data_IF_205554606006
#
_entry.id   IF_205554606006
#
_cell.length_a   1.000
_cell.length_b   1.000
_cell.length_c   1.000
_cell.angle_alpha   90.00
_cell.angle_beta   90.00
_cell.angle_gamma   90.00
#
_symmetry.space_group_name_H-M   'P 1'
#
loop_
_entity.id
_entity.type
_entity.pdbx_description
1 polymer ?
#
# COMPACT_ATOMS: atom_id res chain seq x y z
N UNK A 1 -8.34 17.58 6.33
CA UNK A 1 -6.78 16.74 6.45
C UNK A 1 -6.04 16.73 4.97
N UNK A 2 -4.75 17.65 5.39
CA UNK A 2 -4.11 17.54 4.07
C UNK A 2 -3.03 16.32 4.04
N UNK A 3 -3.35 15.86 3.00
CA UNK A 3 -2.67 14.82 1.78
C UNK A 3 -1.30 14.06 2.28
N UNK A 4 -1.21 13.27 2.54
CA UNK A 4 0.25 12.66 2.32
C UNK A 4 0.81 12.44 1.10
N UNK A 5 1.86 12.48 0.44
CA UNK A 5 2.18 11.95 -0.49
C UNK A 5 3.73 10.92 -0.66
N UNK A 6 3.24 9.55 -1.49
CA UNK A 6 4.39 9.03 -1.29
C UNK A 6 5.93 9.47 -2.10
N UNK A 7 6.48 8.80 -1.31
CA UNK A 7 8.29 9.14 -1.86
C UNK A 7 8.15 8.25 -3.08
N UNK A 8 8.70 9.17 -4.20
CA UNK A 8 8.92 8.55 -5.35
C UNK A 8 9.90 7.56 -5.48
N UNK A 9 10.75 7.19 -4.52
CA UNK A 9 11.68 6.20 -4.62
C UNK A 9 11.04 4.60 -4.18
N UNK A 10 10.26 4.83 -3.12
CA UNK A 10 9.35 3.74 -3.11
C UNK A 10 8.16 3.53 -3.64
N UNK A 11 8.02 3.85 -4.70
CA UNK A 11 6.64 3.63 -5.22
C UNK A 11 7.13 2.35 -6.26
N UNK A 12 8.04 1.95 -6.90
CA UNK A 12 8.04 0.45 -7.39
C UNK A 12 8.59 -0.60 -6.62
N UNK A 13 9.02 -0.84 -5.34
CA UNK A 13 8.93 -1.17 -4.17
C UNK A 13 7.10 -1.66 -3.58
N UNK A 14 6.92 -0.34 -3.12
CA UNK A 14 5.33 -0.61 -3.06
C UNK A 14 4.33 -1.10 -4.06
N UNK A 15 4.00 -0.52 -5.13
CA UNK A 15 3.87 -1.06 -6.51
C UNK A 15 3.99 -2.42 -6.50
N UNK A 16 4.87 -3.30 -6.71
CA UNK A 16 5.32 -4.62 -6.47
C UNK A 16 4.55 -5.60 -5.52
N UNK A 17 4.83 -4.89 -4.39
CA UNK A 17 3.93 -5.58 -3.15
C UNK A 17 2.26 -5.72 -3.28
N UNK A 18 1.95 -4.76 -3.45
CA UNK A 18 0.54 -4.49 -3.74
C UNK A 18 -0.02 -5.60 -4.97
N UNK A 19 0.94 -5.42 -6.15
CA UNK A 19 0.40 -5.87 -7.24
C UNK A 19 0.69 -7.50 -6.97
N UNK A 20 1.79 -7.78 -5.97
CA UNK A 20 2.17 -9.35 -5.35
C UNK A 20 0.71 -10.11 -4.43
N UNK A 21 0.44 -8.98 -3.71
CA UNK A 21 -0.87 -9.44 -3.23
C UNK A 21 -1.95 -9.61 -3.33
N UNK A 22 -2.26 -8.47 -4.72
CA UNK A 22 -3.38 -8.95 -5.86
C UNK A 22 -3.63 -10.55 -6.09
N UNK A 23 -2.29 -10.48 -6.73
CA UNK A 23 -1.74 -11.84 -7.56
C UNK A 23 -2.38 -12.98 -6.37
N UNK A 24 -1.95 -12.94 -5.80
CA UNK A 24 -1.67 -14.04 -4.32
C UNK A 24 -3.11 -13.92 -3.25
N UNK A 25 -3.40 -12.96 -3.34
CA UNK A 25 -4.51 -12.41 -2.16
C UNK A 25 -3.70 -12.70 -1.02
N UNK A 26 -2.62 -12.69 -0.87
CA UNK A 26 -1.56 -12.72 0.61
C UNK A 26 -1.38 -11.25 1.22
N UNK A 27 -1.45 -10.97 2.44
CA UNK A 27 -0.86 -10.03 3.16
C UNK A 27 0.46 -9.30 2.62
N UNK A 28 0.61 -8.05 2.35
CA UNK A 28 1.71 -7.41 2.33
C UNK A 28 2.20 -6.56 3.75
N UNK A 29 3.37 -6.21 3.92
CA UNK A 29 3.65 -5.32 4.64
C UNK A 29 4.74 -4.60 4.69
N UNK A 30 4.45 -3.26 4.81
CA UNK A 30 5.48 -2.58 4.42
C UNK A 30 5.89 -1.26 4.84
N UNK A 31 7.01 -0.94 5.06
CA UNK A 31 7.51 0.58 5.91
C UNK A 31 8.20 1.35 4.71
N UNK A 32 7.59 2.45 4.55
CA UNK A 32 7.59 3.57 3.21
C UNK A 32 7.57 5.33 3.74
N UNK A 33 8.31 6.09 2.94
CA UNK A 33 8.45 7.28 3.23
C UNK A 33 7.08 7.79 2.47
N UNK A 34 6.33 9.06 3.09
CA UNK A 34 5.55 9.74 3.17
C UNK A 34 5.73 11.42 3.12
N UNK A 35 5.12 12.21 2.20
CA UNK A 35 5.95 13.62 2.59
C UNK A 35 4.48 13.96 2.97
N UNK A 36 4.49 14.91 4.49
CA UNK A 36 3.64 15.72 5.18
C UNK A 36 3.50 16.89 4.64
N UNK A 37 2.70 17.63 5.10
CA UNK A 37 1.95 18.89 4.59
C UNK A 37 3.14 19.86 5.00
N UNK A 38 4.36 19.64 5.80
CA UNK A 38 5.27 20.79 5.42
C UNK A 38 6.44 20.32 5.06
N UNK A 39 6.05 19.26 3.95
CA UNK A 39 7.30 19.03 2.95
C UNK A 39 8.60 18.31 3.21
N UNK A 40 8.06 16.89 4.83
CA UNK A 40 8.97 16.41 5.59
C UNK A 40 8.49 15.27 5.16
N UNK A 41 9.73 14.23 5.38
CA UNK A 41 9.31 12.83 5.14
C UNK A 41 9.64 12.10 6.49
N UNK A 42 8.17 11.35 5.99
CA UNK A 42 7.79 10.75 7.30
C UNK A 42 8.44 8.91 7.10
N UNK A 43 7.79 8.19 7.88
CA UNK A 43 7.70 6.82 7.93
C UNK A 43 6.44 6.48 8.11
N UNK A 44 5.64 5.18 7.37
CA UNK A 44 4.69 5.07 7.76
C UNK A 44 4.26 3.51 7.58
N UNK A 45 4.31 2.61 8.23
CA UNK A 45 4.11 0.87 8.71
C UNK A 45 2.61 0.70 7.59
N UNK A 46 2.51 -0.28 6.62
CA UNK A 46 1.23 -0.34 6.04
C UNK A 46 1.04 -1.42 6.09
N UNK A 47 -0.22 -2.30 6.21
CA UNK A 47 -0.43 -4.37 6.19
C UNK A 47 -1.71 -3.62 5.42
N UNK A 48 -1.62 -4.45 4.11
CA UNK A 48 -2.87 -4.94 3.62
C UNK A 48 -2.91 -6.27 2.43
N UNK A 49 -4.57 -6.30 2.01
CA UNK A 49 -4.46 -7.19 1.48
C UNK A 49 -5.51 -7.10 0.37
N UNK A 50 -5.56 -8.41 -0.48
CA UNK A 50 -6.82 -7.99 -1.54
C UNK A 50 -7.73 -9.37 -1.11
N UNK A 51 -9.01 -8.66 -0.91
CA UNK A 51 -10.09 -10.05 -0.80
C UNK A 51 -10.37 -10.37 -2.35
N UNK A 52 -11.25 -11.60 -2.47
CA UNK A 52 -11.70 -12.06 -3.72
C UNK A 52 -13.54 -12.24 -3.46
N UNK A 53 -13.68 -12.04 -4.67
CA UNK A 53 -15.18 -12.52 -4.29
C UNK A 53 -15.33 -13.65 -4.39
N UNK A 54 -16.54 -14.96 -4.71
CA UNK A 54 -17.00 -16.03 -4.59
C UNK A 54 -16.48 -17.05 -6.03
N UNK A 55 -16.04 -15.79 -7.21
CA UNK A 55 -15.71 -16.07 -8.35
C UNK A 55 -14.02 -16.29 -8.66
N UNK A 56 -13.38 -15.80 -7.23
CA UNK A 56 -12.26 -15.40 -7.46
C UNK A 56 -11.68 -13.96 -8.02
N UNK A 57 -12.33 -13.57 -8.16
CA UNK A 57 -11.99 -12.04 -8.87
C UNK A 57 -11.22 -10.69 -7.50
N UNK A 58 -10.24 -10.27 -7.65
CA UNK A 58 -10.24 -8.79 -7.05
C UNK A 58 -11.43 -8.54 -6.84
N UNK A 59 -11.62 -8.01 -5.41
CA UNK A 59 -13.10 -7.06 -5.03
C UNK A 59 -12.76 -6.12 -4.23
N UNK A 60 -11.76 -6.60 -3.12
CA UNK A 60 -11.62 -5.40 -2.16
C UNK A 60 -10.17 -5.29 -1.68
N UNK A 61 -9.29 -3.89 -1.73
CA UNK A 61 -8.25 -3.89 -1.22
C UNK A 61 -8.53 -3.07 -0.03
N UNK A 62 -7.68 -3.63 0.97
CA UNK A 62 -8.03 -3.29 2.59
C UNK A 62 -6.77 -3.21 3.14
N UNK A 63 -6.41 -2.25 3.61
CA UNK A 63 -5.35 -2.44 4.69
C UNK A 63 -5.10 -0.90 5.43
N UNK A 64 -4.33 -0.98 6.46
CA UNK A 64 -4.11 -0.34 7.82
C UNK A 64 -3.03 0.64 7.49
N UNK A 65 -3.02 1.86 7.48
CA UNK A 65 -1.63 2.54 7.59
C UNK A 65 -1.93 3.39 8.97
#
# INVERSE_FOLDING_TARGET
MRGKLLCVGDQPLLSALISKAVQDGLPYSAEYRVRNALNEFEFVMAVGRCFRDPAGNPSLYSGII
#
